data_IF_287767245908
#
_entry.id   IF_287767245908
#
_cell.length_a   1.000
_cell.length_b   1.000
_cell.length_c   1.000
_cell.angle_alpha   90.00
_cell.angle_beta   90.00
_cell.angle_gamma   90.00
#
_symmetry.space_group_name_H-M   'P 1'
#
loop_
_entity.id
_entity.type
_entity.pdbx_description
1 polymer ?
#
# COMPACT_ATOMS: atom_id res chain seq x y z
N UNK A 1 9.32 22.57 13.22
CA UNK A 1 10.40 22.42 14.97
C UNK A 1 11.93 21.76 14.81
N UNK A 2 11.94 22.75 15.79
CA UNK A 2 13.35 23.34 16.43
C UNK A 2 13.69 22.18 17.09
N UNK A 3 15.10 21.61 17.34
CA UNK A 3 15.79 20.89 17.76
C UNK A 3 16.75 21.93 19.29
N UNK A 4 16.80 23.52 18.89
CA UNK A 4 17.09 23.94 19.59
C UNK A 4 16.28 23.80 21.06
N UNK A 5 16.94 23.84 22.23
CA UNK A 5 16.03 23.88 23.34
C UNK A 5 15.61 25.20 23.84
N UNK A 6 16.22 26.29 23.40
CA UNK A 6 15.74 27.31 24.13
C UNK A 6 14.76 28.15 23.04
N UNK A 7 14.38 27.40 21.85
CA UNK A 7 13.33 27.71 20.84
C UNK A 7 12.09 27.59 21.87
N UNK A 8 11.00 28.19 21.55
CA UNK A 8 9.79 28.37 21.99
C UNK A 8 9.00 26.88 21.32
N UNK A 9 9.30 26.62 20.11
CA UNK A 9 8.83 25.32 19.23
C UNK A 9 9.88 24.28 19.11
N UNK A 10 10.23 24.31 20.18
CA UNK A 10 11.46 22.52 20.48
C UNK A 10 10.77 21.48 19.98
N UNK A 11 11.53 20.17 19.19
CA UNK A 11 11.31 19.25 19.88
C UNK A 11 12.12 19.02 21.18
N UNK A 12 10.82 18.19 21.95
CA UNK A 12 11.67 17.71 23.43
C UNK A 12 12.17 16.06 23.23
N UNK A 13 13.12 15.37 24.47
CA UNK A 13 13.25 14.42 24.69
C UNK A 13 11.76 14.02 25.13
N UNK A 14 11.44 12.72 25.00
CA UNK A 14 10.35 11.82 25.08
C UNK A 14 10.66 10.44 25.42
N UNK A 15 10.56 10.13 26.88
CA UNK A 15 11.09 8.67 27.36
C UNK A 15 12.28 8.56 27.10
N UNK A 16 12.50 7.59 26.35
CA UNK A 16 14.18 7.14 25.88
C UNK A 16 14.31 7.58 24.58
N UNK A 17 13.17 8.61 23.61
CA UNK A 17 13.41 9.56 22.64
C UNK A 17 14.21 10.61 22.87
N UNK A 18 15.00 11.23 21.80
CA UNK A 18 16.11 12.39 21.65
C UNK A 18 14.98 13.60 20.60
N UNK A 19 15.33 14.59 21.35
CA UNK A 19 14.55 15.42 20.32
C UNK A 19 14.66 15.47 19.03
N UNK A 20 15.90 15.13 18.16
CA UNK A 20 15.69 14.69 16.76
C UNK A 20 14.81 13.57 16.36
N UNK A 21 14.46 12.51 17.07
CA UNK A 21 13.35 11.52 17.28
C UNK A 21 12.07 11.98 16.86
N UNK A 22 11.80 12.56 18.33
CA UNK A 22 10.67 13.02 18.56
C UNK A 22 10.33 14.65 17.75
N UNK A 23 11.33 15.32 16.96
CA UNK A 23 11.09 15.91 15.66
C UNK A 23 10.41 15.20 14.69
N UNK A 24 11.06 13.56 14.07
CA UNK A 24 10.69 13.13 13.64
C UNK A 24 9.47 12.20 13.35
N UNK A 25 8.97 12.04 14.35
CA UNK A 25 7.43 11.93 14.59
C UNK A 25 6.67 12.69 14.25
N UNK A 26 6.99 14.25 15.03
CA UNK A 26 6.24 14.98 14.93
C UNK A 26 6.00 15.84 13.57
N UNK A 27 7.02 15.53 12.55
CA UNK A 27 7.08 15.67 11.49
C UNK A 27 5.89 14.62 10.32
N UNK A 28 6.11 13.82 11.08
CA UNK A 28 5.18 12.45 10.28
C UNK A 28 3.79 12.73 10.50
N UNK A 29 3.51 12.68 11.41
CA UNK A 29 2.29 13.02 12.35
C UNK A 29 1.75 14.16 11.77
N UNK A 30 2.53 15.30 11.49
CA UNK A 30 1.82 16.17 10.62
C UNK A 30 1.20 15.90 9.58
N UNK A 31 2.35 15.50 8.73
CA UNK A 31 2.03 14.62 7.23
C UNK A 31 0.27 13.80 7.38
N UNK A 32 0.70 12.89 7.80
CA UNK A 32 -0.91 12.33 8.42
C UNK A 32 -2.35 13.10 8.73
N UNK A 33 -1.77 13.82 9.43
CA UNK A 33 -2.96 14.87 9.97
C UNK A 33 -3.33 15.88 8.53
N UNK A 34 -2.20 16.16 7.81
CA UNK A 34 -2.60 16.75 6.75
C UNK A 34 -3.26 16.11 5.54
N UNK A 35 -2.82 14.78 5.09
CA UNK A 35 -3.29 13.75 4.39
C UNK A 35 -4.68 13.40 4.66
N UNK A 36 -5.39 13.15 6.02
CA UNK A 36 -6.69 12.87 6.55
C UNK A 36 -7.44 14.36 6.08
N UNK A 37 -6.98 14.97 6.29
CA UNK A 37 -7.30 16.44 6.15
C UNK A 37 -7.50 16.84 4.06
N UNK A 38 -7.10 16.00 4.03
CA UNK A 38 -7.34 16.41 2.36
C UNK A 38 -6.33 16.83 1.46
N UNK A 39 -5.47 17.86 2.27
CA UNK A 39 -4.48 18.65 1.86
C UNK A 39 -3.68 17.68 0.92
N UNK A 40 -3.30 18.47 -0.24
CA UNK A 40 -2.42 17.40 -1.65
C UNK A 40 -1.10 17.64 -1.48
N UNK A 41 -0.26 18.45 -0.95
CA UNK A 41 0.77 18.94 -1.06
C UNK A 41 1.39 19.82 0.40
N UNK A 42 2.39 19.84 0.89
CA UNK A 42 2.85 19.81 2.23
C UNK A 42 4.52 20.11 1.60
N UNK A 43 4.85 21.41 2.01
CA UNK A 43 6.53 21.63 1.95
C UNK A 43 6.69 22.30 3.59
N UNK A 44 8.20 21.66 3.71
CA UNK A 44 8.57 21.02 5.32
C UNK A 44 9.23 22.79 5.30
N UNK A 45 9.25 23.51 5.96
CA UNK A 45 10.59 24.22 6.54
C UNK A 45 11.62 23.45 7.36
N UNK A 46 12.63 23.21 7.03
CA UNK A 46 13.45 23.48 6.27
C UNK A 46 14.35 22.24 5.31
N UNK A 47 15.08 22.44 4.64
CA UNK A 47 16.21 21.40 4.46
C UNK A 47 17.14 21.01 4.94
N UNK A 48 17.58 22.41 5.19
CA UNK A 48 19.07 22.78 5.90
C UNK A 48 18.71 23.81 7.04
N UNK A 49 19.39 23.70 8.26
CA UNK A 49 19.32 24.17 9.29
C UNK A 49 20.09 26.02 8.57
N UNK A 50 19.49 26.84 9.03
CA UNK A 50 19.57 28.47 8.75
C UNK A 50 21.25 28.75 9.06
N UNK A 51 20.87 29.02 11.07
CA UNK A 51 21.88 29.53 11.47
C UNK A 51 22.16 28.56 13.09
N UNK A 52 22.46 27.41 12.98
CA UNK A 52 22.28 26.77 14.32
C UNK A 52 23.07 27.11 15.35
N UNK A 53 24.28 27.79 15.07
CA UNK A 53 25.50 28.42 16.38
C UNK A 53 24.17 29.78 16.84
N UNK A 54 23.37 30.19 16.05
CA UNK A 54 23.19 31.96 16.94
C UNK A 54 21.63 31.35 17.93
N UNK A 55 21.17 30.45 17.55
CA UNK A 55 20.57 30.41 18.50
C UNK A 55 18.39 30.62 18.35
N UNK A 56 18.56 30.88 16.43
CA UNK A 56 17.35 31.71 16.29
C UNK A 56 16.15 30.75 16.28
N UNK A 57 14.99 31.17 15.88
CA UNK A 57 14.04 30.51 15.80
C UNK A 57 13.68 29.68 14.40
N UNK A 58 13.51 28.52 14.34
CA UNK A 58 13.47 27.80 13.62
C UNK A 58 14.69 27.64 12.78
N UNK A 59 15.70 28.09 13.60
CA UNK A 59 17.43 27.80 13.01
C UNK A 59 17.47 26.45 12.73
N UNK A 60 17.03 25.38 13.94
CA UNK A 60 17.78 24.26 13.67
C UNK A 60 16.24 23.09 13.42
N UNK A 61 15.36 23.68 12.44
CA UNK A 61 14.35 22.96 11.71
C UNK A 61 14.45 22.09 10.65
N UNK A 62 16.32 21.89 10.20
CA UNK A 62 16.40 20.95 8.85
C UNK A 62 16.00 19.79 9.03
N UNK A 63 15.91 19.25 7.93
CA UNK A 63 15.72 17.55 7.60
C UNK A 63 16.78 16.99 7.66
N UNK A 64 18.27 17.93 7.18
CA UNK A 64 19.67 17.22 7.00
C UNK A 64 20.76 17.62 7.92
N UNK A 65 21.60 16.90 7.94
CA UNK A 65 22.90 17.32 8.90
C UNK A 65 23.55 18.16 8.08
N UNK A 66 24.71 18.94 8.49
CA UNK A 66 25.38 20.29 8.06
C UNK A 66 26.43 19.14 6.80
N UNK A 67 26.73 17.60 7.20
CA UNK A 67 27.56 16.89 6.36
C UNK A 67 26.32 16.15 5.07
N UNK A 68 25.17 16.95 4.77
CA UNK A 68 24.49 16.18 3.85
C UNK A 68 23.74 15.42 4.56
N UNK A 69 23.84 14.44 5.44
CA UNK A 69 23.57 12.86 5.98
C UNK A 69 21.43 13.45 6.49
N UNK A 70 20.98 12.03 5.99
CA UNK A 70 19.63 12.57 6.58
C UNK A 70 19.79 12.33 8.02
N UNK A 71 18.90 13.45 8.75
CA UNK A 71 18.11 13.09 10.23
C UNK A 71 17.06 12.14 10.34
N UNK A 72 16.42 11.81 11.39
CA UNK A 72 15.80 11.15 11.69
C UNK A 72 14.02 11.39 10.84
N UNK A 73 13.64 12.88 10.85
CA UNK A 73 12.78 13.31 10.26
C UNK A 73 12.76 13.12 8.38
N UNK A 74 14.13 13.00 7.98
CA UNK A 74 14.03 12.74 6.38
C UNK A 74 14.28 11.44 6.16
N UNK A 75 14.59 10.40 7.16
CA UNK A 75 14.39 9.36 6.69
C UNK A 75 13.29 8.27 7.01
N UNK A 76 12.19 9.25 8.18
CA UNK A 76 10.62 8.70 8.23
C UNK A 76 9.89 8.80 7.00
N UNK A 77 10.14 10.55 6.41
CA UNK A 77 9.65 10.71 5.33
C UNK A 77 9.71 10.23 4.40
N UNK A 78 11.01 9.88 3.69
CA UNK A 78 11.57 9.06 2.83
C UNK A 78 11.17 7.83 2.97
N UNK A 79 10.98 6.56 4.02
CA UNK A 79 10.53 5.51 4.40
C UNK A 79 9.02 5.42 3.70
N UNK A 80 8.26 6.25 3.94
CA UNK A 80 7.02 6.52 4.48
C UNK A 80 6.42 6.48 2.83
N UNK A 81 7.18 7.64 2.54
CA UNK A 81 6.82 8.08 0.73
C UNK A 81 7.27 7.24 0.14
N UNK A 82 8.84 6.02 0.00
CA UNK A 82 8.88 5.22 -0.63
C UNK A 82 7.72 3.95 -0.71
N UNK A 83 7.00 3.67 0.24
CA UNK A 83 6.12 2.55 0.83
C UNK A 83 4.91 2.95 0.60
N UNK A 84 4.33 3.82 1.30
CA UNK A 84 3.01 4.22 0.82
C UNK A 84 2.63 5.64 -0.04
N UNK A 85 3.31 6.26 -0.47
CA UNK A 85 2.86 7.57 -1.30
C UNK A 85 1.31 6.91 -2.24
N UNK A 86 1.40 5.95 -2.46
CA UNK A 86 -0.16 5.78 -3.32
C UNK A 86 -0.96 5.76 -2.29
N UNK A 87 -0.62 5.45 -1.19
CA UNK A 87 -2.14 5.16 -0.35
C UNK A 87 -3.32 6.67 -0.15
N UNK A 88 -4.07 6.87 -0.49
CA UNK A 88 -5.30 7.83 0.05
C UNK A 88 -6.02 7.43 1.31
N UNK A 89 -5.97 8.71 2.10
CA UNK A 89 -7.02 8.70 3.27
C UNK A 89 -8.76 7.71 3.34
N UNK A 90 -8.90 6.96 4.02
CA UNK A 90 -10.40 6.72 4.17
C UNK A 90 -11.58 7.05 4.94
N UNK A 91 -10.60 6.50 6.30
CA UNK A 91 -11.49 7.01 7.80
C UNK A 91 -10.41 6.87 8.87
N UNK A 92 -11.20 7.76 9.78
CA UNK A 92 -10.54 7.84 11.14
C UNK A 92 -11.31 6.76 11.90
N UNK A 93 -10.81 5.26 12.66
CA UNK A 93 -11.33 4.66 12.81
C UNK A 93 -11.80 4.94 14.87
N UNK A 94 -10.38 5.21 15.43
CA UNK A 94 -10.11 6.16 16.67
C UNK A 94 -9.11 7.47 16.68
N UNK A 95 -9.69 8.49 17.49
CA UNK A 95 -8.83 9.30 17.94
C UNK A 95 -7.68 9.08 18.78
N UNK A 96 -7.62 8.41 20.08
CA UNK A 96 -7.14 8.11 20.75
C UNK A 96 -6.81 6.65 21.91
N UNK A 97 -5.45 5.69 21.28
CA UNK A 97 -4.80 6.23 20.32
C UNK A 97 -5.66 6.33 18.54
N UNK A 98 -4.58 7.14 18.04
CA UNK A 98 -5.22 7.65 16.54
C UNK A 98 -4.90 6.39 15.68
N UNK A 99 -6.39 5.31 15.31
CA UNK A 99 -5.96 4.52 14.42
C UNK A 99 -6.75 5.09 12.93
N UNK A 100 -6.15 5.69 11.89
CA UNK A 100 -7.13 6.04 10.64
C UNK A 100 -6.62 4.80 9.34
N UNK A 101 -7.10 4.72 8.85
CA UNK A 101 -7.49 4.03 7.77
C UNK A 101 -7.13 4.28 6.13
N UNK A 102 -6.17 3.79 5.48
CA UNK A 102 -5.96 3.96 4.16
C UNK A 102 -5.97 2.95 3.36
N UNK A 103 -6.34 3.80 2.26
CA UNK A 103 -6.86 2.53 1.03
C UNK A 103 -5.60 2.90 -0.20
N UNK A 104 -5.46 1.78 -0.66
CA UNK A 104 -4.33 1.68 -2.02
C UNK A 104 -5.74 0.77 -3.48
N UNK A 105 -5.92 1.71 -4.17
CA UNK A 105 -6.70 1.19 -5.82
C UNK A 105 -7.93 0.11 -5.21
N UNK A 106 -8.95 1.26 -3.75
CA UNK A 106 -9.92 1.22 -3.32
C UNK A 106 -9.96 -0.92 -2.70
N UNK A 107 -9.29 -1.33 -2.58
CA UNK A 107 -9.00 -2.97 -2.38
C UNK A 107 -7.48 -3.14 -1.49
N UNK A 108 -6.40 -2.10 -1.13
CA UNK A 108 -5.58 -2.77 -0.59
C UNK A 108 -5.44 -1.89 0.73
N UNK A 109 -5.52 -1.89 1.87
CA UNK A 109 -6.01 -1.52 3.18
C UNK A 109 -4.93 -1.38 3.93
N UNK A 110 -4.73 -0.43 5.01
CA UNK A 110 -3.46 -0.09 5.82
C UNK A 110 -3.96 0.82 7.02
N UNK A 111 -3.55 0.32 7.75
CA UNK A 111 -4.14 1.27 9.00
C UNK A 111 -2.94 2.02 9.54
N UNK A 112 -3.00 3.19 10.22
CA UNK A 112 -1.81 4.12 10.47
C UNK A 112 -1.76 3.81 12.03
N UNK A 113 -1.52 4.25 13.15
CA UNK A 113 -1.08 3.51 14.53
C UNK A 113 -0.27 4.72 15.51
N UNK A 114 -0.62 5.49 16.03
CA UNK A 114 -0.15 6.17 16.93
C UNK A 114 -0.77 6.74 17.98
N UNK A 115 -0.17 7.54 18.93
CA UNK A 115 -0.81 8.09 20.57
C UNK A 115 -0.24 9.31 19.77
N UNK A 116 -1.04 10.78 19.99
CA UNK A 116 -0.92 11.87 19.60
C UNK A 116 -0.59 13.13 20.84
N UNK A 117 -0.06 12.45 21.57
CA UNK A 117 0.28 13.15 22.26
C UNK A 117 1.88 13.29 22.84
N UNK A 118 2.60 14.00 23.83
CA UNK A 118 3.84 14.50 24.20
C UNK A 118 4.64 13.97 25.64
N UNK A 119 3.79 12.62 26.16
CA UNK A 119 4.40 12.21 27.33
C UNK A 119 4.93 10.89 27.49
N UNK A 120 4.78 10.29 26.11
CA UNK A 120 5.90 9.17 26.30
C UNK A 120 4.69 7.70 26.24
N UNK A 121 3.41 8.02 26.61
CA UNK A 121 2.31 7.21 26.80
C UNK A 121 2.68 5.87 25.54
N UNK A 122 2.21 4.78 26.11
CA UNK A 122 1.50 3.88 24.96
C UNK A 122 0.38 3.68 25.54
N UNK A 123 -0.21 3.19 24.41
CA UNK A 123 -1.52 2.29 24.40
C UNK A 123 -2.10 1.33 23.62
N UNK A 124 -2.71 0.22 24.30
CA UNK A 124 -2.61 -1.23 23.52
C UNK A 124 -4.43 -0.33 22.46
N UNK A 125 -4.17 -1.04 21.37
CA UNK A 125 -5.55 -0.84 20.74
C UNK A 125 -5.86 -2.32 19.54
N UNK A 126 -6.26 -2.45 19.20
CA UNK A 126 -7.01 -3.97 18.53
C UNK A 126 -7.20 -3.68 17.35
N UNK A 127 -6.55 -3.78 16.13
CA UNK A 127 -6.58 -3.94 14.55
C UNK A 127 -7.57 -4.44 14.01
N UNK A 128 -8.51 -4.62 13.46
CA UNK A 128 -9.24 -5.66 12.54
C UNK A 128 -9.01 -5.46 11.36
N UNK A 129 -8.28 -6.55 10.79
CA UNK A 129 -7.33 -6.69 9.79
C UNK A 129 -8.72 -7.22 8.30
N UNK A 130 -9.63 -7.44 8.41
CA UNK A 130 -10.57 -8.21 8.82
C UNK A 130 -9.97 -9.88 8.24
N UNK A 131 -10.09 -10.59 7.16
CA UNK A 131 -9.99 -12.08 7.26
C UNK A 131 -8.67 -12.52 7.03
N UNK A 132 -7.31 -11.27 7.45
CA UNK A 132 -5.96 -11.36 7.41
C UNK A 132 -5.28 -13.20 8.54
N UNK A 133 -4.76 -13.63 7.60
CA UNK A 133 -4.09 -14.45 8.36
C UNK A 133 -3.13 -13.81 9.19
N UNK A 134 -2.28 -13.24 8.49
CA UNK A 134 -1.34 -11.97 9.22
C UNK A 134 -0.69 -10.54 8.93
N UNK A 135 -0.59 -9.87 10.03
CA UNK A 135 -0.45 -8.22 9.87
C UNK A 135 1.25 -8.42 9.72
N UNK A 136 1.54 -7.46 8.43
CA UNK A 136 2.96 -6.63 8.23
C UNK A 136 2.84 -5.67 8.67
N UNK A 137 3.71 -5.20 9.77
CA UNK A 137 3.86 -4.22 10.94
C UNK A 137 5.00 -3.12 9.83
N UNK A 138 5.11 -2.15 9.74
CA UNK A 138 6.19 -1.46 9.05
C UNK A 138 6.17 -0.19 10.12
N UNK A 139 7.42 0.06 10.22
CA UNK A 139 7.85 0.64 11.91
C UNK A 139 9.11 1.47 10.95
N UNK A 140 9.28 3.29 11.19
CA UNK A 140 10.39 4.12 10.83
C UNK A 140 11.43 3.69 11.73
N UNK A 141 12.34 3.65 10.56
CA UNK A 141 13.81 3.10 11.11
C UNK A 141 14.94 3.89 11.29
N UNK A 142 15.58 4.47 12.16
CA UNK A 142 16.43 5.57 12.15
C UNK A 142 17.85 5.55 11.66
N UNK A 143 18.47 5.87 10.35
CA UNK A 143 19.59 5.18 9.78
C UNK A 143 18.92 4.29 8.85
N UNK A 144 17.94 4.06 8.20
CA UNK A 144 18.00 3.21 7.29
C UNK A 144 17.26 3.64 6.30
N UNK A 145 17.59 2.70 5.35
CA UNK A 145 16.48 3.46 4.04
C UNK A 145 15.42 2.62 3.39
N UNK A 146 15.05 1.50 4.82
CA UNK A 146 13.67 1.05 4.90
C UNK A 146 13.23 1.17 6.03
N UNK A 147 12.11 0.69 6.50
CA UNK A 147 11.16 0.42 7.87
C UNK A 147 11.93 -1.11 8.24
N UNK A 148 11.81 -1.23 9.25
CA UNK A 148 11.73 -2.35 10.21
C UNK A 148 10.33 -3.10 9.28
N UNK A 149 10.39 -4.57 9.48
CA UNK A 149 9.10 -5.17 8.55
C UNK A 149 8.93 -6.22 10.38
N UNK A 150 8.02 -6.26 10.55
CA UNK A 150 7.26 -7.17 11.49
C UNK A 150 6.39 -8.09 11.20
N UNK A 151 6.00 -9.34 11.17
CA UNK A 151 4.97 -10.11 10.86
C UNK A 151 4.73 -10.76 12.19
N UNK A 152 3.19 -10.44 12.64
CA UNK A 152 2.61 -11.23 13.59
C UNK A 152 1.46 -12.11 13.01
N UNK A 153 1.09 -13.08 13.04
CA UNK A 153 -0.17 -14.23 13.19
C UNK A 153 -1.54 -13.17 13.66
N UNK A 154 -2.56 -13.11 13.11
CA UNK A 154 -3.90 -12.57 13.41
C UNK A 154 -4.72 -13.44 14.11
N UNK A 155 -5.17 -13.33 15.61
CA UNK A 155 -6.29 -14.03 15.89
C UNK A 155 -8.08 -12.96 15.14
N UNK A 156 -8.56 -14.26 14.34
CA UNK A 156 -9.73 -13.82 13.66
C UNK A 156 -9.73 -12.78 12.73
N UNK A 157 -8.34 -12.57 12.55
CA UNK A 157 -8.29 -10.98 11.43
C UNK A 157 -7.83 -10.04 12.35
N UNK A 158 -7.68 -10.24 13.38
CA UNK A 158 -7.84 -8.92 14.82
C UNK A 158 -6.28 -9.35 15.27
N UNK A 159 -5.31 -8.18 15.54
CA UNK A 159 -3.90 -7.76 16.06
C UNK A 159 -4.49 -6.89 17.19
N UNK A 160 -3.42 -7.03 18.18
CA UNK A 160 -3.46 -5.99 19.27
C UNK A 160 -2.27 -5.46 18.61
N UNK A 161 -2.31 -4.22 19.09
CA UNK A 161 -0.68 -3.27 18.73
C UNK A 161 -0.82 -2.38 20.26
N UNK A 162 0.42 -2.39 20.53
CA UNK A 162 1.00 -1.66 21.66
C UNK A 162 1.11 -0.39 21.14
N UNK A 163 0.34 0.98 20.66
CA UNK A 163 0.88 2.46 20.07
C UNK A 163 1.61 3.15 20.98
N UNK A 164 2.60 3.63 20.29
CA UNK A 164 3.31 4.81 20.94
C UNK A 164 3.22 6.00 20.00
N UNK A 165 4.31 7.08 20.49
CA UNK A 165 4.31 8.57 19.33
C UNK A 165 4.83 8.17 18.43
N UNK A 166 5.55 6.72 18.11
CA UNK A 166 5.84 7.02 16.27
C UNK A 166 4.89 5.92 15.60
N UNK A 167 4.45 6.34 14.52
CA UNK A 167 3.70 5.88 13.69
C UNK A 167 4.06 4.94 13.10
N UNK A 168 3.25 3.98 13.55
CA UNK A 168 3.20 2.38 12.52
C UNK A 168 2.35 2.33 11.33
N UNK A 169 2.47 1.34 10.40
CA UNK A 169 1.97 0.92 9.39
C UNK A 169 1.33 -0.26 9.53
N UNK A 170 0.13 -0.50 9.74
CA UNK A 170 0.16 -2.00 9.51
C UNK A 170 -0.66 -2.80 8.56
N UNK A 171 -0.77 -3.51 8.19
CA UNK A 171 -1.14 -4.09 6.33
C UNK A 171 -1.61 -5.56 6.65
N UNK A 172 -3.02 -5.80 6.65
CA UNK A 172 -3.20 -7.08 6.79
C UNK A 172 -2.92 -8.15 4.83
N UNK A 173 -2.24 -9.45 5.47
CA UNK A 173 -2.12 -10.56 4.81
C UNK A 173 -2.83 -11.39 4.91
N UNK A 174 -3.38 -11.75 3.85
CA UNK A 174 -4.20 -13.18 3.65
C UNK A 174 -2.97 -13.48 3.18
N UNK A 175 -2.52 -14.90 3.90
CA UNK A 175 -2.28 -16.49 3.33
C UNK A 175 -3.65 -16.91 2.36
N UNK A 176 -3.67 -16.53 1.43
CA UNK A 176 -4.42 -17.65 0.77
C UNK A 176 -3.77 -19.08 1.13
N UNK A 177 -4.85 -20.03 1.44
CA UNK A 177 -4.47 -21.02 1.39
C UNK A 177 -4.79 -21.58 0.10
N UNK A 178 -3.81 -21.92 -0.48
CA UNK A 178 -3.51 -22.80 -2.16
C UNK A 178 -4.14 -24.07 -1.32
N UNK A 179 -5.51 -23.93 -0.63
CA UNK A 179 -6.43 -24.94 -1.54
C UNK A 179 -6.49 -25.00 -2.76
N UNK A 180 -5.33 -25.77 -3.45
CA UNK A 180 -4.46 -25.66 -4.66
C UNK A 180 -5.51 -24.96 -5.87
N UNK A 181 -5.24 -24.06 -5.76
CA UNK A 181 -5.68 -23.20 -6.88
C UNK A 181 -4.20 -23.54 -7.90
N UNK A 182 -4.46 -24.80 -8.32
CA UNK A 182 -4.30 -25.55 -9.31
C UNK A 182 -4.67 -24.52 -10.20
N UNK A 183 -3.96 -23.18 -10.55
CA UNK A 183 -4.09 -22.38 -11.80
C UNK A 183 -3.04 -23.24 -12.75
N UNK A 184 -3.98 -23.75 -13.15
CA UNK A 184 -4.08 -24.45 -14.38
C UNK A 184 -3.89 -22.85 -15.31
N UNK A 185 -2.81 -22.44 -15.37
CA UNK A 185 -2.46 -21.33 -16.26
C UNK A 185 -3.80 -21.20 -17.47
N UNK A 186 -4.68 -20.57 -17.38
CA UNK A 186 -5.51 -20.65 -18.67
C UNK A 186 -4.86 -20.78 -19.72
N UNK A 187 -5.05 -21.77 -20.40
CA UNK A 187 -4.84 -22.37 -22.04
C UNK A 187 -5.63 -22.24 -23.15
N UNK A 188 -5.26 -21.34 -23.89
CA UNK A 188 -5.81 -21.46 -25.69
C UNK A 188 -5.57 -22.50 -26.19
N UNK A 189 -6.61 -23.36 -26.78
CA UNK A 189 -6.74 -24.20 -28.44
C UNK A 189 -7.64 -24.41 -28.91
N UNK A 190 -7.20 -25.08 -30.38
CA UNK A 190 -5.29 -24.88 -30.34
C UNK A 190 -4.75 -23.44 -30.71
N UNK A 191 -3.76 -23.31 -30.56
CA UNK A 191 -3.15 -21.92 -31.24
C UNK A 191 -2.31 -22.31 -32.03
N UNK A 192 -2.03 -21.66 -33.44
CA UNK A 192 -2.83 -21.41 -34.17
C UNK A 192 -4.83 -22.04 -33.90
N UNK A 193 -5.45 -21.21 -34.34
CA UNK A 193 -6.64 -21.29 -34.42
C UNK A 193 -7.61 -21.42 -35.58
N UNK A 194 -8.67 -22.43 -35.88
CA UNK A 194 -9.30 -22.48 -37.24
C UNK A 194 -10.81 -21.79 -36.77
N UNK A 195 -11.67 -22.67 -36.40
CA UNK A 195 -12.99 -22.05 -36.37
C UNK A 195 -13.20 -22.16 -34.81
N UNK A 196 -12.48 -22.88 -33.91
CA UNK A 196 -13.09 -23.25 -32.56
C UNK A 196 -11.78 -23.18 -31.87
N UNK A 197 -12.15 -22.13 -30.98
CA UNK A 197 -11.07 -21.90 -29.51
C UNK A 197 -11.67 -22.53 -28.07
N UNK A 198 -11.09 -23.16 -27.58
CA UNK A 198 -10.98 -23.90 -26.24
C UNK A 198 -10.42 -22.97 -25.48
N UNK A 199 -10.60 -22.65 -24.44
CA UNK A 199 -10.86 -21.85 -22.95
C UNK A 199 -10.72 -22.63 -21.44
N UNK A 200 -9.70 -23.26 -21.77
CA UNK A 200 -9.42 -24.66 -20.26
C UNK A 200 -8.61 -23.67 -19.47
N UNK A 201 -8.74 -23.65 -17.88
CA UNK A 201 -8.74 -23.19 -16.69
C UNK A 201 -9.61 -22.08 -16.40
N UNK A 202 -10.52 -22.45 -16.30
CA UNK A 202 -11.53 -20.93 -16.07
C UNK A 202 -12.22 -21.78 -14.61
N UNK A 203 -12.72 -20.49 -13.91
CA UNK A 203 -13.21 -21.42 -12.53
C UNK A 203 -14.48 -21.34 -12.61
N UNK A 204 -14.16 -22.83 -12.56
CA UNK A 204 -16.10 -23.58 -12.19
C UNK A 204 -16.82 -22.87 -11.23
N UNK A 205 -18.00 -23.05 -11.25
CA UNK A 205 -19.12 -22.55 -9.81
C UNK A 205 -18.70 -21.02 -9.72
N UNK A 206 -18.06 -20.27 -10.65
CA UNK A 206 -17.96 -19.05 -10.54
C UNK A 206 -18.52 -18.51 -12.06
N UNK A 207 -18.73 -17.05 -11.99
CA UNK A 207 -18.74 -16.46 -13.12
C UNK A 207 -18.05 -15.64 -13.88
N UNK A 208 -17.26 -16.49 -15.06
CA UNK A 208 -16.15 -16.08 -15.82
C UNK A 208 -16.72 -15.64 -17.01
N UNK A 209 -16.63 -14.49 -17.00
CA UNK A 209 -16.97 -13.42 -18.55
C UNK A 209 -15.65 -13.25 -19.12
N UNK A 210 -15.92 -13.70 -20.72
CA UNK A 210 -15.01 -13.88 -21.63
C UNK A 210 -15.19 -13.04 -22.76
N UNK A 211 -13.80 -12.25 -23.34
CA UNK A 211 -14.29 -11.06 -23.99
C UNK A 211 -12.85 -11.55 -25.15
N UNK A 212 -13.46 -11.32 -26.60
CA UNK A 212 -12.61 -11.43 -27.94
C UNK A 212 -11.88 -10.17 -28.16
N UNK A 213 -10.52 -9.72 -28.28
CA UNK A 213 -10.03 -8.37 -28.25
C UNK A 213 -9.60 -8.75 -29.75
N UNK A 214 -9.59 -7.72 -30.70
CA UNK A 214 -8.39 -7.58 -32.07
C UNK A 214 -7.40 -7.15 -31.28
N UNK A 215 -6.29 -7.10 -32.45
CA UNK A 215 -5.05 -6.39 -32.20
C UNK A 215 -4.86 -5.06 -31.68
N UNK A 216 -5.91 -4.33 -31.97
CA UNK A 216 -5.82 -2.84 -31.40
C UNK A 216 -7.15 -2.57 -30.11
N UNK A 217 -7.84 -3.90 -30.06
CA UNK A 217 -8.13 -3.65 -28.83
C UNK A 217 -9.72 -3.44 -28.79
N UNK A 218 -10.39 -3.73 -29.82
CA UNK A 218 -11.71 -3.43 -30.31
C UNK A 218 -12.10 -4.84 -29.67
N UNK A 219 -13.31 -4.82 -28.90
CA UNK A 219 -13.85 -6.16 -28.51
C UNK A 219 -15.06 -6.72 -30.11
N UNK A 220 -14.47 -7.85 -30.11
CA UNK A 220 -15.43 -8.67 -31.45
C UNK A 220 -16.46 -9.52 -30.67
N UNK A 221 -16.24 -10.10 -29.50
CA UNK A 221 -17.14 -11.26 -29.30
C UNK A 221 -17.16 -10.90 -27.28
N UNK A 222 -18.45 -11.27 -27.09
CA UNK A 222 -18.06 -11.84 -25.56
C UNK A 222 -18.63 -12.92 -25.45
N UNK A 223 -18.37 -13.85 -24.21
CA UNK A 223 -18.93 -15.38 -23.62
C UNK A 223 -18.98 -15.51 -22.08
N UNK A 224 -19.53 -16.16 -21.84
CA UNK A 224 -19.84 -16.45 -20.14
C UNK A 224 -19.81 -17.28 -20.00
N UNK A 225 -19.45 -18.20 -18.96
CA UNK A 225 -19.13 -19.50 -18.51
C UNK A 225 -19.43 -19.83 -16.99
N UNK A 226 -20.02 -20.76 -16.57
CA UNK A 226 -19.50 -21.31 -15.42
C UNK A 226 -18.95 -22.41 -15.07
N UNK A 227 -18.46 -22.83 -16.07
CA UNK A 227 -17.71 -24.39 -16.19
C UNK A 227 -15.93 -24.11 -16.30
N UNK A 228 -15.00 -24.83 -15.92
CA UNK A 228 -13.95 -24.91 -16.24
C UNK A 228 -13.42 -24.76 -17.97
N UNK A 229 -14.15 -24.76 -18.61
CA UNK A 229 -13.98 -25.30 -20.35
C UNK A 229 -15.01 -24.29 -20.76
N UNK A 230 -14.55 -23.56 -21.59
CA UNK A 230 -15.54 -22.60 -22.76
C UNK A 230 -15.22 -23.01 -24.20
N UNK A 231 -15.59 -23.45 -24.61
CA UNK A 231 -15.79 -23.30 -25.87
C UNK A 231 -15.58 -22.13 -27.15
N UNK A 232 -14.94 -20.87 -27.64
CA UNK A 232 -15.96 -19.55 -28.42
C UNK A 232 -15.64 -20.29 -29.83
N UNK A 233 -16.28 -19.88 -30.72
CA UNK A 233 -16.60 -19.93 -32.14
C UNK A 233 -16.09 -18.86 -32.68
N UNK A 234 -14.92 -18.98 -33.32
CA UNK A 234 -14.40 -17.74 -34.14
C UNK A 234 -14.45 -17.89 -35.53
N UNK A 235 -14.80 -18.81 -36.12
CA UNK A 235 -15.20 -19.62 -38.14
C UNK A 235 -14.87 -17.58 -38.62
N UNK A 236 -15.84 -16.32 -38.29
CA UNK A 236 -16.38 -15.45 -38.69
C UNK A 236 -15.19 -14.10 -38.71
N UNK A 237 -14.28 -14.54 -37.62
CA UNK A 237 -13.23 -13.92 -37.86
C UNK A 237 -11.58 -13.93 -38.86
N UNK A 238 -11.25 -12.56 -39.24
CA UNK A 238 -10.48 -12.95 -40.32
C UNK A 238 -9.52 -13.24 -39.57
N UNK A 239 -8.22 -14.15 -40.27
CA UNK A 239 -7.08 -14.87 -40.16
C UNK A 239 -5.86 -12.88 -39.47
N UNK A 240 -5.94 -13.80 -38.55
CA UNK A 240 -4.53 -12.51 -37.43
C UNK A 240 -4.62 -12.95 -36.16
N UNK A 241 -4.04 -11.84 -35.35
CA UNK A 241 -3.44 -11.80 -33.70
C UNK A 241 -4.78 -11.39 -33.38
N UNK A 242 -5.39 -12.33 -32.13
CA UNK A 242 -6.42 -11.87 -31.39
C UNK A 242 -6.12 -11.98 -30.13
N UNK A 243 -6.68 -11.48 -28.89
CA UNK A 243 -6.66 -11.60 -27.40
C UNK A 243 -7.74 -11.63 -27.12
N UNK A 244 -7.64 -12.98 -25.82
CA UNK A 244 -8.96 -13.32 -24.69
C UNK A 244 -8.66 -12.90 -23.28
N UNK A 245 -9.66 -11.77 -23.48
CA UNK A 245 -9.32 -11.30 -21.79
C UNK A 245 -10.72 -12.09 -20.95
N UNK A 246 -10.12 -12.09 -19.95
CA UNK A 246 -11.18 -13.20 -19.36
C UNK A 246 -11.30 -11.81 -17.59
N UNK A 247 -13.09 -11.58 -17.31
CA UNK A 247 -13.26 -11.00 -15.51
C UNK A 247 -13.53 -12.19 -15.06
N UNK A 248 -13.10 -12.83 -13.69
CA UNK A 248 -13.30 -13.28 -12.67
C UNK A 248 -14.01 -12.83 -11.49
N UNK A 249 -13.45 -11.51 -11.69
CA UNK A 249 -13.72 -10.63 -9.99
C UNK A 249 -12.79 -10.56 -9.56
N UNK A 250 -11.61 -10.96 -9.74
CA UNK A 250 -10.17 -10.88 -8.85
C UNK A 250 -8.81 -10.84 -9.88
N UNK A 251 -9.01 -11.37 -11.36
CA UNK A 251 -7.97 -11.30 -12.57
C UNK A 251 -8.65 -10.92 -13.53
N UNK A 252 -7.84 -10.26 -14.13
CA UNK A 252 -7.84 -9.84 -15.67
C UNK A 252 -6.51 -10.20 -16.17
N UNK A 253 -6.82 -11.12 -17.20
CA UNK A 253 -5.60 -11.69 -17.79
C UNK A 253 -5.89 -11.85 -19.28
N UNK A 254 -5.24 -11.28 -20.20
CA UNK A 254 -4.95 -10.78 -21.87
C UNK A 254 -4.12 -12.30 -22.47
N UNK A 255 -5.02 -13.13 -23.03
CA UNK A 255 -3.90 -14.58 -24.05
C UNK A 255 -3.82 -13.95 -25.25
N UNK A 256 -2.48 -13.95 -25.77
CA UNK A 256 -2.32 -13.93 -27.10
C UNK A 256 -3.02 -15.68 -27.93
N UNK A 257 -3.66 -15.45 -29.12
CA UNK A 257 -3.65 -16.15 -30.04
C UNK A 257 -3.92 -16.12 -31.26
N UNK A 258 -3.37 -17.00 -32.34
CA UNK A 258 -3.20 -16.54 -33.93
C UNK A 258 -4.48 -17.31 -34.55
N UNK A 259 -5.71 -16.60 -34.92
CA UNK A 259 -6.35 -17.25 -36.15
C UNK A 259 -6.03 -17.30 -37.68
N UNK A 260 -5.71 -18.56 -38.02
CA UNK A 260 -5.60 -19.31 -39.24
C UNK A 260 -6.78 -19.06 -40.29
N UNK A 261 -6.64 -19.37 -41.37
CA UNK A 261 -7.71 -19.82 -42.09
C UNK A 261 -8.57 -21.11 -41.61
#
# INVERSE_FOLDING_TARGET
YDINQGSPNKAIAIGNKSALITQADWILRTSLLYARNGVQRLFFYQLHDDTPDFGGLYATSGLINENHTRRPAADFIRQVVQKFAQYSFKQSVSSDPVVDQYVLNDTSLMHVVYVPDEVGRTANCTIDLNNADSAIIYIPTVGSDSMTVMKLKTNQGAITINATETPVFVVGKRVRNAAAVVTDSIKLFPNPANSLLQIIGLTAGKTNEIYLLSAEGKMLKKGISNNAIYAMNIADIAPGVYFIKINNGTNLNGIRFIKTR
#
